data_IF_598206603448
#
_entry.id   IF_598206603448
#
_cell.length_a   1.000
_cell.length_b   1.000
_cell.length_c   1.000
_cell.angle_alpha   90.00
_cell.angle_beta   90.00
_cell.angle_gamma   90.00
#
_symmetry.space_group_name_H-M   'P 1'
#
loop_
_entity.id
_entity.type
_entity.pdbx_description
1 polymer ?
#
# COMPACT_ATOMS: atom_id res chain seq x y z
N UNK A 1 -13.46 21.06 18.41
CA UNK A 1 -12.78 19.96 18.90
C UNK A 1 -11.92 20.17 19.10
N UNK A 2 -10.77 20.01 20.49
CA UNK A 2 -9.68 19.95 20.28
C UNK A 2 -8.82 18.60 19.72
N UNK A 3 -8.13 18.71 18.47
CA UNK A 3 -7.41 17.56 18.07
C UNK A 3 -6.09 17.30 18.74
N UNK A 4 -5.38 16.44 19.43
CA UNK A 4 -4.19 15.64 19.81
C UNK A 4 -3.52 14.81 19.02
N UNK A 5 -2.63 15.18 18.57
CA UNK A 5 -1.42 14.52 16.96
C UNK A 5 -0.64 13.28 18.43
N UNK A 6 -0.68 12.35 17.41
CA UNK A 6 0.34 11.14 18.21
C UNK A 6 0.83 10.47 17.45
N UNK A 7 2.30 10.85 17.33
CA UNK A 7 2.98 10.07 16.41
C UNK A 7 3.58 8.53 16.61
N UNK A 8 2.62 7.56 15.80
CA UNK A 8 3.18 6.20 15.82
C UNK A 8 4.47 5.90 15.13
N UNK A 9 5.62 4.56 15.52
CA UNK A 9 6.46 4.53 15.19
C UNK A 9 6.55 3.38 14.07
N UNK A 10 5.63 2.71 13.75
CA UNK A 10 5.43 1.96 12.93
C UNK A 10 3.56 1.74 12.53
N UNK A 11 3.11 0.79 11.44
CA UNK A 11 1.76 0.93 11.69
C UNK A 11 0.91 -0.41 12.44
N UNK A 12 1.97 -1.34 13.36
CA UNK A 12 1.50 -1.97 14.68
C UNK A 12 0.84 -1.02 15.31
N UNK A 13 1.41 0.13 15.69
CA UNK A 13 1.14 1.04 16.51
C UNK A 13 -0.20 1.76 16.26
N UNK A 14 -0.41 1.80 15.50
CA UNK A 14 -1.51 2.82 14.64
C UNK A 14 -3.15 1.58 14.84
N UNK A 15 -2.40 0.42 14.32
CA UNK A 15 -3.46 -0.67 14.75
C UNK A 15 -4.02 -0.97 15.96
N UNK A 16 -3.20 -1.16 17.40
CA UNK A 16 -3.55 -1.72 18.70
C UNK A 16 -3.73 -0.33 19.51
N UNK A 17 -3.87 1.11 18.77
CA UNK A 17 -4.17 2.10 18.85
C UNK A 17 -5.07 2.50 18.83
N UNK A 18 -6.32 2.26 17.53
CA UNK A 18 -7.25 2.48 17.10
C UNK A 18 -7.96 1.25 17.87
N UNK A 19 -7.75 0.03 17.75
CA UNK A 19 -8.14 -1.40 18.40
C UNK A 19 -8.30 -1.04 20.31
N UNK A 20 -7.33 -0.43 20.65
CA UNK A 20 -7.39 -0.32 22.03
C UNK A 20 -7.99 0.81 22.31
N UNK A 21 -8.60 1.71 21.55
CA UNK A 21 -9.27 2.83 21.80
C UNK A 21 -8.21 4.22 22.07
N UNK A 22 -7.29 3.89 22.35
CA UNK A 22 -6.35 4.82 22.45
C UNK A 22 -6.17 6.68 21.09
N UNK A 23 -6.45 5.64 20.00
CA UNK A 23 -7.05 6.67 19.12
C UNK A 23 -7.99 6.83 18.32
N UNK A 24 -8.61 7.77 17.80
CA UNK A 24 -9.67 8.00 17.51
C UNK A 24 -9.60 7.94 15.73
N UNK A 25 -8.95 8.24 15.09
CA UNK A 25 -8.93 8.47 13.45
C UNK A 25 -7.49 8.53 13.05
N UNK A 26 -7.34 7.82 12.21
CA UNK A 26 -5.58 7.76 11.54
C UNK A 26 -5.75 7.32 9.77
N UNK A 27 -4.85 7.81 8.95
CA UNK A 27 -5.06 7.31 7.32
C UNK A 27 -3.77 5.99 7.41
N UNK A 28 -4.54 5.05 6.93
CA UNK A 28 -3.84 3.72 7.33
C UNK A 28 -3.80 3.31 5.85
N UNK A 29 -2.65 2.33 5.38
CA UNK A 29 -3.19 1.72 4.15
C UNK A 29 -4.38 0.43 4.10
N UNK A 30 -4.45 -0.09 3.07
CA UNK A 30 -5.97 -1.04 2.88
C UNK A 30 -5.28 -2.16 3.66
N UNK A 31 -4.12 -2.68 3.97
CA UNK A 31 -3.57 -3.73 4.74
C UNK A 31 -4.04 -3.65 5.76
N UNK A 32 -3.35 -2.75 6.69
CA UNK A 32 -3.76 -2.15 8.04
C UNK A 32 -4.99 -1.77 8.20
N UNK A 33 -6.30 -1.42 7.42
CA UNK A 33 -7.74 -1.73 7.49
C UNK A 33 -8.18 -2.99 7.72
N UNK A 34 -7.52 -3.76 6.51
CA UNK A 34 -8.21 -5.06 6.72
C UNK A 34 -7.88 -6.12 7.82
N UNK A 35 -6.50 -5.61 8.42
CA UNK A 35 -6.31 -6.65 9.82
C UNK A 35 -6.79 -6.11 10.78
N UNK A 36 -7.33 -4.94 11.17
CA UNK A 36 -8.30 -3.92 12.23
C UNK A 36 -9.72 -4.89 12.00
N UNK A 37 -10.10 -5.12 10.86
CA UNK A 37 -11.59 -5.60 10.48
C UNK A 37 -11.61 -6.97 10.48
N UNK A 38 -10.47 -7.94 10.48
CA UNK A 38 -10.57 -8.95 10.67
C UNK A 38 -10.34 -9.68 11.99
N UNK A 39 -9.72 -8.35 12.75
CA UNK A 39 -9.28 -9.03 14.55
C UNK A 39 -10.85 -8.23 15.22
N UNK A 40 -11.42 -6.85 14.51
CA UNK A 40 -12.66 -6.66 15.33
C UNK A 40 -13.58 -5.75 13.95
N UNK A 41 -14.34 -6.48 13.65
CA UNK A 41 -15.16 -5.52 12.55
C UNK A 41 -16.32 -4.75 12.82
N UNK A 42 -15.99 -4.48 14.03
CA UNK A 42 -16.99 -3.28 14.85
C UNK A 42 -15.75 -2.13 15.98
N UNK A 43 -14.86 -2.71 15.13
CA UNK A 43 -13.58 -1.70 16.16
C UNK A 43 -14.01 -0.05 15.26
N UNK A 44 -13.45 -0.12 13.69
CA UNK A 44 -13.39 1.06 12.92
C UNK A 44 -13.87 0.75 11.64
N UNK A 45 -14.45 2.20 10.79
CA UNK A 45 -14.90 1.80 9.51
C UNK A 45 -13.86 2.73 8.66
N UNK A 46 -13.78 2.17 7.45
CA UNK A 46 -13.31 3.49 6.37
C UNK A 46 -13.88 4.35 6.37
N UNK A 47 -13.65 6.09 6.20
CA UNK A 47 -14.45 7.29 6.00
C UNK A 47 -14.49 7.81 4.85
N UNK A 48 -13.04 7.86 3.94
CA UNK A 48 -12.59 8.92 2.60
C UNK A 48 -11.21 8.31 2.42
N UNK A 49 -10.52 8.43 1.43
CA UNK A 49 -9.63 8.37 0.27
C UNK A 49 -9.08 9.66 -0.01
N UNK A 50 -7.85 9.63 -0.61
CA UNK A 50 -7.66 10.35 -1.33
C UNK A 50 -7.85 10.59 -2.93
N UNK A 51 -7.96 11.29 -3.95
CA UNK A 51 -8.37 10.99 -5.06
C UNK A 51 -7.00 11.88 -5.77
N UNK A 52 -6.08 11.13 -6.29
CA UNK A 52 -4.56 11.44 -6.66
C UNK A 52 -4.91 12.80 -7.84
N UNK A 53 -3.81 13.44 -8.26
CA UNK A 53 -3.71 14.68 -9.41
C UNK A 53 -4.14 14.07 -10.66
N UNK A 54 -3.79 12.52 -11.08
CA UNK A 54 -3.61 11.70 -12.37
C UNK A 54 -5.18 11.13 -12.26
N UNK A 55 -6.19 11.68 -11.52
CA UNK A 55 -7.97 11.49 -11.29
C UNK A 55 -7.95 10.04 -10.75
N UNK A 56 -6.85 9.07 -10.41
CA UNK A 56 -7.30 7.84 -9.73
C UNK A 56 -7.31 8.14 -8.53
N UNK A 57 -7.94 7.06 -8.02
CA UNK A 57 -8.20 6.71 -6.08
C UNK A 57 -7.65 5.53 -5.91
N UNK A 58 -6.78 5.11 -6.57
CA UNK A 58 -6.07 4.06 -6.18
C UNK A 58 -4.61 3.94 -7.11
N UNK A 59 -4.19 2.15 -6.77
CA UNK A 59 -2.50 2.06 -7.64
C UNK A 59 -2.54 0.49 -7.87
N UNK A 60 -1.62 0.64 -8.18
CA UNK A 60 -0.73 -1.05 -8.75
C UNK A 60 0.20 -1.90 -7.48
N UNK A 61 0.09 -2.73 -7.34
CA UNK A 61 1.56 -3.63 -6.99
C UNK A 61 2.29 -4.00 -8.69
N UNK A 62 3.31 -3.89 -8.04
CA UNK A 62 4.84 -4.37 -9.40
C UNK A 62 5.58 -4.76 -8.53
N UNK A 63 6.20 -5.70 -9.68
CA UNK A 63 7.17 -6.92 -9.23
C UNK A 63 8.27 -6.54 -10.41
N UNK A 64 9.41 -6.27 -10.29
CA UNK A 64 10.87 -6.02 -10.83
C UNK A 64 11.88 -6.50 -10.56
N UNK A 65 12.39 -6.29 -11.62
CA UNK A 65 13.82 -7.08 -11.43
C UNK A 65 14.98 -6.45 -12.39
N UNK A 66 16.00 -6.70 -12.21
CA UNK A 66 17.46 -6.33 -12.45
C UNK A 66 17.37 -5.94 -14.46
N UNK A 67 17.41 -5.14 -14.90
CA UNK A 67 17.33 -4.87 -16.38
C UNK A 67 18.59 -6.07 -16.80
N UNK A 68 19.31 -5.92 -16.41
CA UNK A 68 20.73 -6.89 -17.15
C UNK A 68 20.65 -8.42 -16.53
N UNK A 69 19.14 -8.70 -15.73
CA UNK A 69 18.77 -10.03 -15.85
C UNK A 69 18.45 -11.08 -16.93
N UNK A 70 17.99 -12.10 -16.67
CA UNK A 70 17.35 -12.89 -17.75
C UNK A 70 16.34 -13.28 -17.35
N UNK A 71 15.19 -12.52 -16.86
CA UNK A 71 13.91 -12.72 -15.97
C UNK A 71 13.19 -11.81 -16.78
N UNK A 72 11.99 -12.23 -17.28
CA UNK A 72 11.49 -11.63 -18.31
C UNK A 72 9.75 -11.48 -17.85
N UNK A 73 9.27 -12.90 -17.00
CA UNK A 73 8.00 -13.13 -16.60
C UNK A 73 7.91 -13.58 -15.48
N UNK A 74 7.03 -13.79 -14.14
CA UNK A 74 6.65 -14.75 -13.13
C UNK A 74 7.49 -15.84 -13.50
N UNK A 75 7.39 -16.57 -14.09
CA UNK A 75 7.59 -18.06 -14.66
C UNK A 75 9.38 -18.54 -14.76
N UNK A 76 9.91 -17.17 -15.02
CA UNK A 76 11.30 -17.42 -14.58
C UNK A 76 12.10 -16.87 -13.69
N UNK A 77 10.93 -16.86 -12.49
CA UNK A 77 11.61 -16.29 -11.74
C UNK A 77 11.70 -18.08 -10.70
N UNK A 78 11.51 -18.59 -10.82
CA UNK A 78 11.64 -19.98 -10.40
C UNK A 78 12.94 -20.16 -9.98
N UNK A 79 12.92 -20.72 -8.14
CA UNK A 79 14.17 -20.92 -8.36
C UNK A 79 15.21 -19.53 -7.67
N UNK A 80 14.25 -18.19 -7.99
CA UNK A 80 15.67 -17.07 -7.82
C UNK A 80 15.19 -16.84 -6.32
N UNK A 81 15.27 -15.26 -5.97
CA UNK A 81 15.40 -14.74 -4.68
C UNK A 81 14.29 -13.35 -4.68
N UNK A 82 13.69 -13.66 -3.83
CA UNK A 82 12.36 -12.20 -3.75
C UNK A 82 12.79 -11.26 -2.57
N UNK A 83 12.89 -10.00 -2.97
CA UNK A 83 12.75 -8.96 -1.78
C UNK A 83 11.50 -8.47 -1.55
N UNK A 84 10.64 -8.70 -0.47
CA UNK A 84 9.23 -8.19 -0.29
C UNK A 84 9.73 -7.16 0.92
N UNK A 85 8.80 -6.22 0.72
CA UNK A 85 8.70 -4.69 1.37
C UNK A 85 9.03 -5.03 2.98
N UNK A 86 7.59 -5.58 3.16
CA UNK A 86 7.18 -5.80 5.03
C UNK A 86 6.15 -6.24 4.56
N UNK A 87 6.00 -7.85 5.86
CA UNK A 87 4.51 -8.58 6.26
C UNK A 87 3.35 -7.83 6.20
N UNK A 88 3.07 -6.41 6.42
CA UNK A 88 1.98 -5.47 6.68
C UNK A 88 1.72 -5.36 5.49
N UNK A 89 3.15 -4.93 4.00
CA UNK A 89 2.22 -3.83 3.05
C UNK A 89 1.03 -4.65 2.18
N UNK A 90 0.55 -3.96 1.08
CA UNK A 90 -0.43 -4.21 0.02
C UNK A 90 0.10 -4.57 -0.55
N UNK A 91 0.79 -3.91 -1.73
CA UNK A 91 1.82 -3.71 -2.22
C UNK A 91 3.01 -4.66 -2.75
N UNK A 92 3.42 -4.47 -1.83
CA UNK A 92 5.26 -5.07 -1.21
C UNK A 92 5.01 -6.39 -0.97
N UNK A 93 3.91 -7.03 -0.51
CA UNK A 93 3.93 -8.76 0.03
C UNK A 93 2.76 -9.07 -0.44
N UNK A 94 1.32 -8.48 0.34
CA UNK A 94 0.16 -8.81 0.19
C UNK A 94 -0.38 -9.67 -1.20
N UNK A 95 0.01 -8.05 -2.10
CA UNK A 95 -1.10 -8.79 -3.44
C UNK A 95 -0.51 -9.49 -4.08
N UNK A 96 0.83 -9.41 -4.25
CA UNK A 96 1.66 -10.18 -4.98
C UNK A 96 2.13 -11.65 -4.79
N UNK A 97 2.12 -11.95 -3.45
CA UNK A 97 1.86 -13.36 -2.72
C UNK A 97 0.52 -14.04 -3.16
N UNK A 98 -0.54 -13.26 -2.85
CA UNK A 98 -1.77 -13.93 -3.28
C UNK A 98 -2.13 -14.03 -4.67
N UNK A 99 -1.60 -13.23 -5.39
CA UNK A 99 -1.65 -13.32 -7.06
C UNK A 99 -0.69 -14.85 -7.53
N UNK A 100 0.58 -15.34 -6.54
CA UNK A 100 1.35 -15.93 -7.12
C UNK A 100 0.36 -17.43 -6.82
N UNK A 101 -0.37 -17.50 -5.72
CA UNK A 101 -1.08 -18.12 -4.99
C UNK A 101 -2.56 -19.06 -5.57
N UNK A 102 -2.76 -17.64 -6.90
CA UNK A 102 -3.95 -17.91 -7.82
C UNK A 102 -3.50 -18.70 -8.83
N UNK A 103 -1.96 -18.24 -9.35
CA UNK A 103 -1.27 -19.16 -10.35
C UNK A 103 -0.96 -20.68 -9.84
N UNK A 104 -1.49 -20.75 -8.95
CA UNK A 104 -1.10 -22.20 -8.41
C UNK A 104 0.58 -21.82 -8.03
N UNK A 105 1.05 -20.79 -7.90
CA UNK A 105 2.17 -20.95 -7.34
C UNK A 105 2.86 -20.77 -5.96
N UNK A 106 3.08 -21.92 -5.38
CA UNK A 106 3.56 -21.62 -3.32
C UNK A 106 4.70 -21.15 -3.90
N UNK A 107 5.07 -19.60 -3.50
CA UNK A 107 6.12 -18.99 -3.10
C UNK A 107 7.03 -19.62 -2.18
N UNK A 108 6.93 -20.27 -1.40
CA UNK A 108 8.31 -20.88 -0.23
C UNK A 108 8.62 -22.12 -1.07
N UNK A 109 7.56 -22.67 -1.83
CA UNK A 109 8.44 -23.88 -2.81
C UNK A 109 9.18 -23.51 -4.18
N UNK A 110 8.48 -22.23 -4.62
CA UNK A 110 8.85 -21.59 -6.58
C UNK A 110 10.34 -20.91 -5.98
N UNK A 111 10.46 -20.30 -5.05
CA UNK A 111 11.60 -19.36 -4.77
C UNK A 111 12.75 -20.24 -3.56
N UNK A 112 13.74 -19.74 -4.41
CA UNK A 112 15.25 -20.23 -3.39
C UNK A 112 15.55 -19.37 -2.15
N UNK A 113 14.76 -18.21 -2.30
CA UNK A 113 14.56 -17.17 -0.58
C UNK A 113 13.69 -15.94 -0.94
N UNK A 114 13.16 -15.90 0.29
CA UNK A 114 12.48 -14.94 0.26
C UNK A 114 12.99 -13.97 1.81
N UNK A 115 12.54 -12.73 1.72
CA UNK A 115 13.09 -11.74 2.96
C UNK A 115 12.29 -10.47 2.80
N UNK A 116 11.92 -10.27 3.98
CA UNK A 116 11.67 -8.88 3.68
C UNK A 116 12.75 -7.73 3.97
N UNK A 117 13.02 -6.52 3.48
CA UNK A 117 14.00 -5.39 3.26
C UNK A 117 13.72 -4.33 4.09
N UNK A 118 12.50 -4.37 4.79
CA UNK A 118 12.02 -3.50 5.84
C UNK A 118 11.62 -2.04 5.09
N UNK A 119 10.98 -2.16 3.62
CA UNK A 119 10.33 -1.36 2.99
C UNK A 119 10.61 -1.41 1.80
N UNK A 120 9.84 -0.50 1.11
CA UNK A 120 9.73 -0.27 -0.50
C UNK A 120 11.00 0.16 -1.23
N UNK A 121 11.82 1.29 -0.78
CA UNK A 121 12.59 1.81 -1.14
C UNK A 121 13.98 0.36 -1.11
N UNK A 122 14.14 -0.15 0.01
CA UNK A 122 14.96 -0.88 0.39
C UNK A 122 14.84 -2.20 -0.13
N UNK A 123 13.56 -2.75 -0.46
CA UNK A 123 13.76 -3.69 -1.59
C UNK A 123 14.70 -3.13 -3.02
N UNK A 124 14.12 -2.16 -3.47
CA UNK A 124 14.44 -2.13 -4.46
C UNK A 124 16.23 -1.60 -4.89
N UNK A 125 16.69 -1.24 -3.17
CA UNK A 125 18.18 -0.71 -3.46
C UNK A 125 18.95 -2.25 -3.43
N UNK A 126 18.15 -3.21 -2.60
CA UNK A 126 18.75 -4.59 -2.43
C UNK A 126 18.45 -5.58 -3.81
N UNK A 127 17.36 -5.47 -4.24
CA UNK A 127 17.43 -5.88 -5.73
C UNK A 127 18.51 -5.20 -6.87
N UNK A 128 18.87 -4.10 -6.93
CA UNK A 128 19.99 -3.01 -7.24
C UNK A 128 21.72 -3.88 -7.17
N UNK A 129 21.25 -3.81 -6.15
CA UNK A 129 22.71 -4.12 -5.36
C UNK A 129 23.01 -5.79 -5.60
N UNK A 130 21.96 -6.76 -5.87
CA UNK A 130 22.29 -8.26 -6.30
C UNK A 130 22.42 -8.82 -5.15
N UNK A 131 21.45 -8.62 -4.07
CA UNK A 131 21.38 -9.17 -2.80
C UNK A 131 19.98 -9.92 -2.98
N UNK A 132 19.42 -9.71 -3.76
CA UNK A 132 17.76 -10.59 -4.20
C UNK A 132 17.84 -10.52 -5.94
N UNK A 133 16.98 -11.10 -6.60
CA UNK A 133 16.76 -11.33 -8.13
C UNK A 133 15.53 -10.12 -8.55
N UNK A 134 15.08 -10.35 -7.40
CA UNK A 134 13.45 -9.45 -7.96
C UNK A 134 12.75 -8.71 -6.37
N UNK A 135 11.95 -8.16 -7.09
CA UNK A 135 11.23 -7.24 -5.47
C UNK A 135 9.80 -6.72 -6.42
N UNK A 136 8.93 -6.68 -5.05
CA UNK A 136 7.97 -5.95 -5.34
C UNK A 136 7.32 -4.48 -4.48
N UNK A 137 6.78 -3.96 -5.18
CA UNK A 137 6.73 -2.42 -4.75
C UNK A 137 5.02 -2.07 -5.30
N UNK A 138 4.46 -0.36 -4.73
CA UNK A 138 3.67 0.25 -5.58
C UNK A 138 4.00 1.16 -6.62
N UNK A 139 3.46 0.75 -7.55
CA UNK A 139 3.37 2.16 -8.80
C UNK A 139 1.73 2.68 -9.11
N UNK A 140 1.31 3.68 -9.84
CA UNK A 140 0.35 3.88 -9.87
C UNK A 140 -0.07 3.16 -11.57
N UNK A 141 0.99 2.92 -11.91
CA UNK A 141 0.33 2.05 -13.59
C UNK A 141 -0.64 3.01 -14.80
N UNK A 142 0.07 4.33 -14.39
CA UNK A 142 -0.32 5.33 -15.39
C UNK A 142 1.13 6.00 -15.70
N UNK A 143 0.97 6.65 -17.02
CA UNK A 143 2.23 7.02 -17.65
C UNK A 143 3.21 6.05 -18.11
N UNK A 144 3.94 6.87 -18.22
CA UNK A 144 5.42 5.89 -18.89
C UNK A 144 6.55 5.29 -17.71
N UNK A 145 6.82 3.78 -17.92
CA UNK A 145 6.93 2.97 -16.55
C UNK A 145 8.83 3.58 -16.98
N UNK A 146 9.62 4.03 -18.37
CA UNK A 146 10.45 4.20 -18.05
C UNK A 146 10.94 6.05 -17.26
N UNK A 147 9.67 6.54 -17.24
CA UNK A 147 9.83 7.53 -16.01
C UNK A 147 9.27 6.91 -14.70
N UNK A 148 9.01 5.83 -14.32
CA UNK A 148 9.08 5.38 -13.15
C UNK A 148 7.09 5.48 -13.00
N UNK A 149 6.28 5.77 -13.78
CA UNK A 149 5.22 5.93 -13.70
C UNK A 149 4.77 7.42 -13.23
N UNK A 150 3.71 8.06 -13.10
CA UNK A 150 2.94 8.75 -12.75
C UNK A 150 3.33 9.18 -11.43
N UNK A 151 2.99 7.84 -10.38
CA UNK A 151 3.35 8.31 -9.10
C UNK A 151 4.02 6.74 -8.30
N UNK A 152 4.48 6.61 -7.31
CA UNK A 152 4.66 5.24 -6.91
C UNK A 152 6.14 5.34 -6.39
N UNK A 153 6.73 4.41 -6.17
CA UNK A 153 8.30 4.03 -5.00
C UNK A 153 9.32 4.44 -6.65
N UNK A 154 9.24 4.27 -7.51
CA UNK A 154 9.97 4.37 -8.61
C UNK A 154 10.30 5.68 -9.17
N UNK A 155 8.62 6.91 -9.14
CA UNK A 155 9.13 8.16 -9.25
C UNK A 155 9.59 8.79 -8.29
N UNK A 156 9.04 8.63 -7.04
CA UNK A 156 9.40 9.13 -5.87
C UNK A 156 11.51 9.04 -5.84
N UNK A 157 12.05 7.72 -5.98
CA UNK A 157 13.12 7.36 -5.93
C UNK A 157 13.84 7.91 -7.27
N UNK A 158 13.41 8.26 -8.44
CA UNK A 158 14.12 9.11 -9.64
C UNK A 158 14.14 10.96 -8.75
N UNK A 159 13.04 11.20 -8.89
CA UNK A 159 12.70 12.32 -8.22
C UNK A 159 14.66 12.55 -7.08
N UNK A 160 14.71 11.91 -6.24
CA UNK A 160 15.57 11.77 -5.19
C UNK A 160 17.10 11.36 -5.92
N UNK A 161 17.23 11.37 -7.32
CA UNK A 161 18.48 10.75 -7.85
C UNK A 161 18.78 9.20 -7.03
N UNK A 162 17.96 8.53 -6.92
CA UNK A 162 18.34 7.50 -6.15
C UNK A 162 18.44 5.74 -7.52
N UNK A 163 17.35 6.49 -8.28
CA UNK A 163 16.40 5.46 -9.11
C UNK A 163 17.06 5.76 -10.68
N UNK A 164 17.49 5.36 -11.40
CA UNK A 164 17.12 4.87 -12.89
C UNK A 164 16.62 4.05 -13.53
N UNK A 165 15.15 4.30 -14.30
CA UNK A 165 14.92 3.12 -14.79
C UNK A 165 15.12 2.35 -16.03
N UNK A 166 16.25 2.54 -16.16
CA UNK A 166 17.44 1.51 -17.34
C UNK A 166 17.93 0.83 -16.32
N UNK A 167 17.91 1.01 -15.29
CA UNK A 167 19.02 -0.46 -14.41
C UNK A 167 17.35 -1.52 -13.60
N UNK A 168 15.88 -1.27 -14.29
CA UNK A 168 15.24 -2.11 -13.61
C UNK A 168 14.16 -2.44 -14.45
N UNK A 169 13.11 -3.40 -14.82
CA UNK A 169 12.53 -4.46 -15.45
C UNK A 169 11.21 -4.78 -14.78
N UNK A 170 9.80 -3.60 -15.01
CA UNK A 170 8.73 -4.20 -14.33
C UNK A 170 8.57 -5.59 -14.92
N UNK A 171 8.34 -6.57 -14.50
CA UNK A 171 7.83 -8.08 -15.09
C UNK A 171 6.29 -8.30 -14.60
N UNK A 172 5.70 -7.36 -13.70
CA UNK A 172 4.47 -8.07 -13.35
C UNK A 172 3.70 -6.65 -12.59
N UNK A 173 2.35 -6.66 -13.31
CA UNK A 173 1.59 -4.82 -12.56
C UNK A 173 0.36 -6.33 -12.38
N UNK A 174 -0.42 -5.94 -10.96
CA UNK A 174 -1.74 -5.82 -10.29
C UNK A 174 -3.05 -5.89 -11.24
N UNK A 175 -4.00 -5.94 -10.63
CA UNK A 175 -5.18 -5.16 -11.01
C UNK A 175 -5.26 -3.76 -9.64
N UNK A 176 -6.38 -3.63 -10.18
CA UNK A 176 -6.47 -2.24 -9.26
C UNK A 176 -6.62 -2.41 -7.67
N UNK A 177 -5.65 -1.83 -7.07
CA UNK A 177 -5.46 -1.67 -5.75
C UNK A 177 -6.73 0.02 -5.19
N UNK A 178 -7.22 0.02 -4.39
CA UNK A 178 -7.89 1.36 -3.69
C UNK A 178 -7.01 1.48 -2.62
N UNK A 179 -6.77 3.34 -2.93
CA UNK A 179 -5.97 3.99 -1.76
C UNK A 179 -6.61 3.72 -0.64
N UNK A 180 -5.37 4.08 0.69
CA UNK A 180 -5.56 3.68 1.60
C UNK A 180 -6.59 4.26 2.51
N UNK A 181 -7.40 3.97 2.94
CA UNK A 181 -8.52 4.49 3.96
C UNK A 181 -7.74 5.72 4.85
N UNK A 182 -8.61 6.35 5.28
CA UNK A 182 -8.67 6.82 6.76
C UNK A 182 -9.89 6.43 7.26
N UNK A 183 -9.32 5.95 8.28
CA UNK A 183 -10.50 5.78 9.44
C UNK A 183 -10.67 5.84 10.61
N UNK A 184 -11.62 5.63 10.93
CA UNK A 184 -12.30 6.20 12.38
C UNK A 184 -13.20 5.08 12.71
N UNK A 185 -12.81 5.16 14.49
CA UNK A 185 -13.97 4.32 15.35
C UNK A 185 -15.11 4.24 14.97
N UNK A 186 -16.05 3.09 14.80
CA UNK A 186 -17.49 2.94 15.26
C UNK A 186 -18.68 3.89 16.26
N UNK A 187 -17.48 3.50 17.55
CA UNK A 187 -18.27 3.96 18.29
C UNK A 187 -18.02 5.52 18.55
N UNK A 188 -17.89 6.47 17.87
CA UNK A 188 -17.87 7.13 17.86
C UNK A 188 -19.16 8.15 17.17
N UNK A 189 -20.24 9.34 17.80
CA UNK A 189 -21.23 10.04 17.43
C UNK A 189 -21.16 10.11 15.90
N UNK A 190 -22.57 10.08 15.30
CA UNK A 190 -22.31 9.64 13.93
C UNK A 190 -22.63 11.24 13.48
N UNK A 191 -22.58 11.95 14.47
CA UNK A 191 -22.62 13.10 14.05
C UNK A 191 -21.75 14.22 13.90
N UNK A 192 -20.10 13.67 14.56
CA UNK A 192 -19.38 14.14 14.75
C UNK A 192 -18.11 13.40 13.12
N UNK A 193 -18.83 11.94 13.19
CA UNK A 193 -18.40 11.79 12.24
C UNK A 193 -18.60 12.31 10.85
N UNK A 194 -19.89 12.55 10.45
CA UNK A 194 -20.44 13.15 9.32
C UNK A 194 -19.78 14.86 9.60
N UNK A 195 -19.47 15.36 10.14
CA UNK A 195 -18.48 16.92 10.47
C UNK A 195 -17.10 16.42 9.75
N UNK A 196 -16.34 15.35 10.33
CA UNK A 196 -14.93 15.10 10.21
C UNK A 196 -15.08 15.18 8.69
N UNK A 197 -16.31 13.89 7.90
CA UNK A 197 -16.04 13.51 6.94
C UNK A 197 -15.81 14.60 5.71
N UNK A 198 -17.37 15.59 6.16
CA UNK A 198 -17.56 16.86 5.38
C UNK A 198 -15.93 17.93 5.17
N UNK A 199 -15.82 18.26 6.37
CA UNK A 199 -14.79 18.96 6.68
C UNK A 199 -13.40 18.66 5.72
N UNK A 200 -13.43 16.89 5.75
CA UNK A 200 -12.17 16.69 4.91
C UNK A 200 -12.61 16.54 3.39
N UNK A 201 -13.86 16.56 2.86
CA UNK A 201 -14.29 16.63 1.41
C UNK A 201 -14.15 17.77 1.07
N UNK A 202 -14.81 19.24 1.89
CA UNK A 202 -14.21 20.36 1.27
C UNK A 202 -12.72 21.09 1.67
N UNK A 203 -12.20 20.48 2.20
CA UNK A 203 -10.82 21.22 2.97
C UNK A 203 -10.09 21.79 2.05
N UNK A 204 -9.64 21.72 0.69
CA UNK A 204 -9.21 22.59 -0.08
C UNK A 204 -9.81 23.59 -0.41
N UNK A 205 -11.07 23.69 -0.16
CA UNK A 205 -11.96 24.75 -0.24
C UNK A 205 -11.52 25.98 1.17
N UNK A 206 -11.81 24.71 2.01
CA UNK A 206 -11.72 25.70 3.30
C UNK A 206 -10.42 26.07 3.53
N UNK A 207 -9.32 25.29 3.81
CA UNK A 207 -8.07 25.53 3.66
C UNK A 207 -6.64 25.11 2.77
N UNK A 208 -6.61 25.20 2.06
CA UNK A 208 -5.71 25.20 0.73
C UNK A 208 -4.66 24.83 0.87
N UNK A 209 -4.14 25.06 1.69
CA UNK A 209 -2.53 25.43 2.43
C UNK A 209 -2.27 24.12 3.10
N UNK A 210 -3.33 23.83 4.44
CA UNK A 210 -3.47 22.61 5.25
C UNK A 210 -3.75 21.78 4.26
N UNK A 211 -4.64 21.28 3.05
CA UNK A 211 -4.81 20.50 2.34
C UNK A 211 -3.35 20.02 1.43
N UNK A 212 -2.62 20.75 0.88
CA UNK A 212 -1.89 20.44 0.07
C UNK A 212 -0.62 19.91 1.28
N UNK A 213 -0.36 20.65 1.97
CA UNK A 213 0.43 20.18 3.30
C UNK A 213 0.60 18.64 3.80
N UNK A 214 -1.15 18.08 4.49
CA UNK A 214 -1.52 16.70 3.91
C UNK A 214 -1.56 15.65 3.15
N UNK A 215 -1.46 16.38 1.96
CA UNK A 215 -1.26 15.43 0.84
C UNK A 215 -0.20 15.60 0.15
N UNK A 216 0.49 16.36 0.54
CA UNK A 216 1.73 16.72 -0.18
C UNK A 216 1.90 17.34 -1.08
N UNK A 217 0.68 17.87 -1.92
CA UNK A 217 0.28 18.38 -3.19
C UNK A 217 -0.17 17.29 -4.16
N UNK A 218 0.27 16.70 -4.30
CA UNK A 218 -0.24 15.53 -4.62
C UNK A 218 -1.86 14.49 -5.02
N UNK A 219 -2.69 15.56 -4.66
CA UNK A 219 -4.05 15.43 -4.76
C UNK A 219 -5.19 15.85 -5.24
N UNK A 220 -5.87 15.47 -5.67
CA UNK A 220 -6.99 16.46 -6.11
C UNK A 220 -8.14 16.91 -5.11
N UNK A 221 -8.28 16.02 -4.16
CA UNK A 221 -9.25 16.14 -3.25
C UNK A 221 -9.75 14.53 -1.96
N UNK A 222 -10.33 14.44 -1.29
CA UNK A 222 -11.26 13.30 -0.56
C UNK A 222 -12.22 12.57 -1.41
N UNK A 223 -12.32 11.61 -1.66
CA UNK A 223 -13.23 10.71 -2.18
C UNK A 223 -14.19 9.95 -0.73
N UNK A 224 -15.27 9.89 -0.43
CA UNK A 224 -15.72 8.90 0.29
C UNK A 224 -15.98 7.53 -0.04
N UNK A 225 -15.36 6.42 0.72
CA UNK A 225 -15.46 5.06 0.75
C UNK A 225 -15.96 4.57 2.13
N UNK A 226 -15.97 3.08 1.74
CA UNK A 226 -17.15 2.33 2.53
C UNK A 226 -16.47 1.03 2.61
N UNK A 227 -16.43 0.03 3.33
CA UNK A 227 -15.83 -1.15 3.93
C UNK A 227 -16.22 -1.84 2.61
N UNK A 228 -17.09 -1.78 1.14
CA UNK A 228 -16.88 -3.01 0.24
C UNK A 228 -15.85 -2.18 -0.79
N UNK A 229 -15.33 -1.18 -0.85
CA UNK A 229 -14.57 -0.71 -1.80
C UNK A 229 -13.32 -1.39 -0.99
N UNK A 230 -13.11 -2.32 0.22
CA UNK A 230 -11.88 -2.80 0.42
C UNK A 230 -11.93 -4.08 1.04
N UNK A 231 -13.11 -5.12 0.63
CA UNK A 231 -13.25 -6.59 0.43
C UNK A 231 -12.79 -7.53 0.11
N UNK A 232 -12.02 -6.83 -0.39
CA UNK A 232 -11.07 -7.48 -2.11
C UNK A 232 -9.45 -7.77 -0.88
N UNK A 233 -9.41 -7.06 0.01
CA UNK A 233 -8.34 -6.76 0.53
C UNK A 233 -8.28 -7.49 1.89
N UNK A 234 -9.46 -7.42 2.25
CA UNK A 234 -9.71 -8.23 3.62
C UNK A 234 -9.51 -9.51 3.56
N UNK A 235 -10.10 -10.15 1.82
CA UNK A 235 -10.02 -11.59 1.25
C UNK A 235 -8.52 -12.38 1.09
N UNK A 236 -8.13 -11.24 0.59
CA UNK A 236 -6.77 -11.06 0.26
C UNK A 236 -6.00 -11.90 1.91
N UNK A 237 -5.93 -10.69 2.68
CA UNK A 237 -5.45 -11.16 3.91
C UNK A 237 -5.60 -12.04 4.79
N UNK A 238 -7.22 -12.46 4.53
CA UNK A 238 -7.58 -13.58 5.29
C UNK A 238 -6.85 -15.13 4.38
N UNK A 239 -6.51 -15.37 3.80
CA UNK A 239 -6.06 -15.98 2.61
C UNK A 239 -4.54 -16.21 3.14
N UNK A 240 -3.99 -15.44 3.21
CA UNK A 240 -2.27 -15.29 3.37
C UNK A 240 -2.30 -15.89 4.95
N UNK A 241 -2.75 -15.34 5.66
CA UNK A 241 -3.36 -15.31 7.21
C UNK A 241 -3.09 -17.06 7.30
N UNK A 242 -4.16 -17.49 6.95
CA UNK A 242 -4.50 -19.08 6.80
C UNK A 242 -3.13 -19.76 5.78
N UNK A 243 -2.67 -19.78 5.18
CA UNK A 243 -1.52 -20.18 4.41
C UNK A 243 -0.20 -20.03 5.23
N UNK A 244 -0.19 -19.33 6.17
CA UNK A 244 0.77 -19.25 7.18
C UNK A 244 0.95 -19.88 8.29
N UNK A 245 -0.51 -20.62 8.81
CA UNK A 245 -0.58 -21.56 9.70
C UNK A 245 -0.54 -22.68 9.19
N UNK A 246 -0.41 -22.94 7.91
CA UNK A 246 -0.64 -24.88 7.68
C UNK A 246 0.90 -24.52 7.25
#
# INVERSE_FOLDING_TARGET
IPVKFYPASDVAGIIHGLLGKTLDYASVGPSAYAAMYIDNPNAVEPIITIKETDGSNGYKSAMYVRKDSNIYSIEDMKGKSVAWSDPNTTSGYLVPSFELHQRGINPSEFFSRTGFAGGHEQAIIAVLNGQYDAGATWVSGQGDVEEGYTRGVFRNMIKKGLLDMDKLRVIWLSGFIMNGPHVIRKDLPDEFKNELINHNLNLKNIDEQCFKEITFGESQGFIKVNHEDYENIVEIRNFIRNQRRR
#
